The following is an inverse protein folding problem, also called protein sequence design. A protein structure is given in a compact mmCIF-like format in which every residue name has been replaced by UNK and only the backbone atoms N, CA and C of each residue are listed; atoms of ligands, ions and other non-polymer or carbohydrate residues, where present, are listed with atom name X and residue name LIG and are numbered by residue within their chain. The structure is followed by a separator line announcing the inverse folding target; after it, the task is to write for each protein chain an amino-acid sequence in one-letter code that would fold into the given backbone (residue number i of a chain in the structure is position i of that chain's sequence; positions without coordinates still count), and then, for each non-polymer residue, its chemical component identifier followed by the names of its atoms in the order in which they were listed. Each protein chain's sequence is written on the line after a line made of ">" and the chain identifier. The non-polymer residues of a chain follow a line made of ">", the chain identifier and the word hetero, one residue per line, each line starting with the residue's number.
data_IF_219751521147
#
_entry.id   IF_219751521147
#
_cell.length_a   1.000
_cell.length_b   1.000
_cell.length_c   1.000
_cell.angle_alpha   90.00
_cell.angle_beta   90.00
_cell.angle_gamma   90.00
#
_symmetry.space_group_name_H-M   'P 1'
#
loop_
_entity.id
_entity.type
_entity.pdbx_description
1 polymer ?
#
# COMPACT_ATOMS: atom_id res chain seq x y z
N UNK A 1 11.51 -51.18 -32.37
CA UNK A 1 12.28 -50.89 -30.57
C UNK A 1 13.18 -49.98 -30.92
N UNK A 2 12.58 -48.59 -30.74
CA UNK A 2 13.48 -47.61 -29.76
C UNK A 2 12.05 -46.96 -29.22
N UNK A 3 11.84 -47.13 -27.98
CA UNK A 3 10.85 -46.11 -27.35
C UNK A 3 11.44 -45.01 -26.49
N UNK A 4 10.43 -43.70 -27.08
CA UNK A 4 10.54 -42.17 -26.42
C UNK A 4 10.70 -42.22 -25.27
N UNK A 5 11.52 -41.28 -24.78
CA UNK A 5 11.46 -40.36 -23.83
C UNK A 5 12.49 -39.26 -23.89
N UNK A 6 11.84 -38.52 -24.71
CA UNK A 6 12.50 -36.63 -24.80
C UNK A 6 11.78 -36.18 -24.09
N UNK A 7 11.76 -35.76 -22.56
CA UNK A 7 11.31 -34.90 -21.58
C UNK A 7 11.98 -33.46 -22.22
N UNK A 8 11.06 -32.61 -22.71
CA UNK A 8 11.23 -31.55 -22.81
C UNK A 8 11.16 -30.50 -21.86
N UNK A 9 12.15 -30.02 -21.04
CA UNK A 9 12.11 -29.41 -19.66
C UNK A 9 11.67 -27.85 -19.85
N UNK A 10 11.10 -27.43 -20.86
CA UNK A 10 10.13 -26.20 -21.45
C UNK A 10 8.73 -26.02 -21.37
N UNK A 11 8.50 -25.88 -20.05
CA UNK A 11 6.79 -25.24 -19.84
C UNK A 11 6.65 -25.17 -18.37
N UNK A 12 7.36 -25.45 -17.09
CA UNK A 12 6.80 -24.40 -16.18
C UNK A 12 6.80 -23.11 -16.53
N UNK A 13 5.41 -22.99 -17.26
CA UNK A 13 5.10 -21.68 -17.34
C UNK A 13 4.86 -21.29 -15.68
N UNK A 14 5.87 -20.77 -15.18
CA UNK A 14 5.75 -19.15 -14.15
C UNK A 14 4.68 -18.61 -14.19
N UNK A 15 3.54 -18.36 -13.26
CA UNK A 15 2.53 -17.93 -13.44
C UNK A 15 3.17 -16.60 -12.91
N UNK A 16 3.82 -15.62 -14.09
CA UNK A 16 4.19 -14.77 -13.84
C UNK A 16 3.52 -13.18 -13.29
N UNK A 17 3.68 -13.11 -11.84
CA UNK A 17 2.94 -12.28 -10.53
C UNK A 17 3.41 -11.27 -12.10
N UNK A 18 2.06 -10.53 -12.46
CA UNK A 18 2.70 -8.99 -13.30
C UNK A 18 2.45 -7.93 -12.16
N UNK A 19 3.54 -7.90 -11.61
CA UNK A 19 3.71 -6.90 -10.88
C UNK A 19 3.70 -5.63 -11.90
N UNK A 20 2.66 -4.64 -12.24
CA UNK A 20 2.72 -3.47 -12.84
C UNK A 20 3.72 -3.08 -12.86
N UNK A 21 4.87 -2.50 -14.07
CA UNK A 21 5.84 -1.30 -13.79
C UNK A 21 5.90 0.17 -13.14
N UNK A 22 6.41 -0.63 -12.05
CA UNK A 22 7.09 0.77 -11.28
C UNK A 22 7.44 1.85 -11.87
N UNK A 23 6.58 3.17 -11.97
CA UNK A 23 7.10 4.58 -12.75
C UNK A 23 7.54 4.60 -11.28
N UNK A 24 9.06 5.35 -11.30
CA UNK A 24 10.23 5.82 -10.57
C UNK A 24 9.90 6.87 -9.82
N UNK A 25 8.95 6.34 -8.93
CA UNK A 25 8.37 6.63 -7.43
C UNK A 25 9.56 5.98 -6.59
N UNK A 26 10.31 7.37 -5.70
CA UNK A 26 11.21 6.58 -4.83
C UNK A 26 10.55 5.48 -3.60
N UNK A 27 11.84 4.99 -3.08
CA UNK A 27 10.85 4.11 -1.55
C UNK A 27 10.16 5.06 -1.10
N UNK A 28 10.42 6.39 -0.25
CA UNK A 28 10.09 7.24 0.28
C UNK A 28 8.55 7.48 -0.46
N UNK A 29 8.13 7.72 -1.52
CA UNK A 29 6.68 8.33 -2.33
C UNK A 29 5.93 7.13 -2.30
N UNK A 30 6.66 5.84 -2.55
CA UNK A 30 5.71 4.45 -2.19
C UNK A 30 5.23 4.12 -0.75
N UNK A 31 6.12 4.79 -0.13
CA UNK A 31 5.74 4.08 1.75
C UNK A 31 4.90 5.62 1.97
N UNK A 32 5.12 6.81 1.70
CA UNK A 32 4.12 7.78 1.98
C UNK A 32 2.88 7.70 1.72
N UNK A 33 2.74 7.23 0.08
CA UNK A 33 1.55 6.51 -0.39
C UNK A 33 0.73 5.52 0.70
N UNK A 34 1.29 4.35 0.81
CA UNK A 34 0.82 3.21 1.83
C UNK A 34 0.41 3.72 3.28
N UNK A 35 1.18 4.64 3.84
CA UNK A 35 0.82 5.22 4.94
C UNK A 35 -0.48 6.07 5.06
N UNK A 36 -0.85 6.81 3.80
CA UNK A 36 -1.84 7.78 3.54
C UNK A 36 -3.45 6.71 3.15
N UNK A 37 -3.07 5.89 2.65
CA UNK A 37 -4.08 4.67 2.44
C UNK A 37 -4.35 3.99 3.83
N UNK A 38 -3.43 3.52 4.41
CA UNK A 38 -3.78 2.82 6.06
C UNK A 38 -4.52 4.21 6.70
N UNK A 39 -4.00 5.55 6.99
CA UNK A 39 -4.58 6.05 7.88
C UNK A 39 -5.98 6.72 7.16
N UNK A 40 -5.99 6.75 6.06
CA UNK A 40 -7.42 7.09 5.41
C UNK A 40 -8.24 5.31 5.30
N UNK A 41 -8.22 4.49 5.48
CA UNK A 41 -8.74 3.12 5.95
C UNK A 41 -9.18 2.82 7.01
N UNK A 42 -11.06 2.79 6.62
CA UNK A 42 -12.15 2.87 7.56
C UNK A 42 -12.07 1.39 8.35
N UNK A 43 -11.23 0.47 7.53
CA UNK A 43 -11.30 -0.79 8.26
C UNK A 43 -10.00 -1.10 9.49
N UNK A 44 -9.19 0.10 9.76
CA UNK A 44 -8.13 0.12 10.37
C UNK A 44 -8.72 0.45 11.71
N UNK A 45 -8.32 0.55 12.99
CA UNK A 45 -8.60 0.92 14.16
C UNK A 45 -8.26 1.99 14.41
N UNK A 46 -8.82 3.22 15.05
CA UNK A 46 -8.46 4.65 15.26
C UNK A 46 -7.02 4.99 15.68
N UNK A 47 -6.59 3.95 16.52
CA UNK A 47 -5.03 3.61 16.86
C UNK A 47 -4.22 4.05 15.51
N UNK A 48 -4.49 2.85 14.69
CA UNK A 48 -3.87 2.43 13.55
C UNK A 48 -3.82 3.58 12.99
N UNK A 49 -4.94 4.02 12.40
CA UNK A 49 -4.74 5.26 11.71
C UNK A 49 -3.77 6.57 11.87
N UNK A 50 -3.87 6.91 13.05
CA UNK A 50 -3.68 7.87 13.69
C UNK A 50 -1.77 7.17 13.76
N UNK A 51 -1.32 6.40 13.82
CA UNK A 51 -0.35 5.59 13.79
C UNK A 51 0.29 6.32 12.02
N UNK A 52 -0.07 5.43 11.14
CA UNK A 52 -0.79 5.77 9.99
C UNK A 52 -0.21 7.06 9.64
N UNK A 53 -0.73 7.92 10.65
CA UNK A 53 -0.51 9.56 10.03
C UNK A 53 0.44 10.13 10.53
N UNK A 54 0.66 9.62 11.43
CA UNK A 54 1.94 10.11 12.18
C UNK A 54 3.33 9.53 11.21
N UNK A 55 3.50 8.66 10.15
CA UNK A 55 4.27 8.57 9.71
C UNK A 55 4.32 8.84 8.01
N UNK A 56 2.62 9.14 7.55
CA UNK A 56 2.80 10.08 6.75
C UNK A 56 3.16 11.34 7.00
N UNK A 57 3.11 11.82 7.85
CA UNK A 57 3.60 13.63 8.33
C UNK A 57 5.05 13.59 8.25
N UNK A 58 5.83 12.51 9.00
CA UNK A 58 7.41 12.34 9.41
C UNK A 58 7.62 12.15 7.68
N UNK A 59 7.10 11.22 6.60
CA UNK A 59 7.59 11.37 5.72
C UNK A 59 7.47 12.17 4.43
N UNK A 60 6.25 12.91 4.28
CA UNK A 60 6.34 14.16 3.86
C UNK A 60 6.86 15.26 4.26
N UNK A 61 7.33 14.99 5.63
CA UNK A 61 7.95 16.65 6.41
C UNK A 61 9.13 16.39 5.56
N UNK A 62 10.15 15.44 5.71
CA UNK A 62 10.74 14.75 4.79
C UNK A 62 11.42 15.31 3.75
N UNK A 63 10.05 14.88 2.87
CA UNK A 63 10.54 15.22 1.38
C UNK A 63 10.04 16.29 1.38
N UNK A 64 9.19 17.23 1.43
CA UNK A 64 8.49 18.34 0.76
C UNK A 64 9.34 19.66 1.87
N UNK A 65 9.58 19.38 2.84
CA UNK A 65 9.51 20.18 4.08
C UNK A 65 8.25 20.84 4.28
N UNK A 66 7.32 20.29 4.31
CA UNK A 66 6.05 20.92 4.68
C UNK A 66 5.05 20.23 5.70
N UNK A 67 4.81 20.47 6.82
CA UNK A 67 4.13 19.35 7.58
C UNK A 67 2.38 19.34 7.83
N UNK A 68 2.36 18.46 7.63
CA UNK A 68 0.65 17.86 7.79
C UNK A 68 0.22 17.47 9.00
N UNK A 69 -1.25 17.62 9.46
CA UNK A 69 -1.32 17.54 10.83
C UNK A 69 -2.47 15.82 10.91
N UNK A 70 -1.24 14.95 11.61
CA UNK A 70 -1.90 13.41 12.00
C UNK A 70 -3.35 13.03 12.42
N UNK A 71 -3.42 14.26 13.66
CA UNK A 71 -4.83 13.99 13.70
C UNK A 71 -5.63 14.58 12.77
N UNK A 72 -5.81 15.39 11.81
CA UNK A 72 -6.63 15.61 10.40
C UNK A 72 -6.41 14.36 9.44
N UNK A 73 -5.47 13.77 9.32
CA UNK A 73 -5.58 12.79 8.31
C UNK A 73 -6.38 11.21 8.61
N UNK A 74 -6.03 10.97 9.66
CA UNK A 74 -6.34 9.82 10.74
C UNK A 74 -8.41 10.34 10.74
N UNK A 75 -8.66 11.34 11.28
CA UNK A 75 -10.29 11.72 11.38
C UNK A 75 -10.79 11.71 9.64
N UNK A 76 -9.82 11.47 8.83
CA UNK A 76 -10.98 11.14 7.52
C UNK A 76 -11.27 9.88 7.52
N UNK A 77 -10.22 8.50 7.81
CA UNK A 77 -10.52 7.40 8.05
C UNK A 77 -11.76 6.80 8.95
N UNK A 78 -11.70 7.92 10.33
CA UNK A 78 -12.50 7.64 11.43
C UNK A 78 -14.24 8.25 10.93
N UNK A 79 -14.60 9.27 9.91
CA UNK A 79 -15.72 9.94 8.74
C UNK A 79 -16.13 9.10 8.62
N UNK A 80 -15.21 8.17 7.53
CA UNK A 80 -15.33 6.76 6.50
C UNK A 80 -16.29 5.62 7.17
N UNK A 81 -15.81 5.43 8.13
CA UNK A 81 -15.87 4.28 9.13
C UNK A 81 -17.21 4.40 9.79
N UNK A 82 -17.85 5.72 10.38
CA UNK A 82 -18.90 6.56 10.84
C UNK A 82 -19.77 5.95 9.34
N UNK A 83 -19.74 6.73 8.40
CA UNK A 83 -19.77 6.54 7.14
C UNK A 83 -20.92 5.02 6.63
N UNK A 84 -19.95 4.05 6.78
CA UNK A 84 -19.87 2.86 6.65
C UNK A 84 -20.98 2.08 7.34
N UNK A 85 -20.69 2.27 8.81
CA UNK A 85 -21.54 2.00 10.08
C UNK A 85 -23.10 2.40 9.57
N UNK A 86 -23.22 3.27 9.24
CA UNK A 86 -24.81 4.03 9.25
C UNK A 86 -25.39 3.66 8.42
N UNK A 87 -24.78 2.98 6.76
CA UNK A 87 -25.66 2.38 5.72
C UNK A 87 -26.16 1.04 6.01
#
# INVERSE_FOLDING_TARGET
>A
MKLSDDLDPASITDAQSQAQPVTAETHEERSEKSYKAAAHNPGNTPEGRLHAAEKLAELHEERTGERIDPQYEASIGDAKAEERDRS
#
